data_IF_444598921264
#
_entry.id   IF_444598921264
#
_cell.length_a   1.000
_cell.length_b   1.000
_cell.length_c   1.000
_cell.angle_alpha   90.00
_cell.angle_beta   90.00
_cell.angle_gamma   90.00
#
_symmetry.space_group_name_H-M   'P 1'
#
loop_
_entity.id
_entity.type
_entity.pdbx_description
1 polymer ?
#
# COMPACT_ATOMS: atom_id res chain seq x y z
N UNK A 1 0.52 3.71 -18.98
CA UNK A 1 0.08 3.65 -17.96
C UNK A 1 -1.30 3.85 -17.16
N UNK A 2 -1.82 2.62 -16.81
CA UNK A 2 -3.41 2.95 -17.04
C UNK A 2 -4.08 4.03 -15.62
N UNK A 3 -2.90 4.38 -15.22
CA UNK A 3 -3.15 5.19 -13.65
C UNK A 3 -3.32 6.96 -14.02
N UNK A 4 -3.32 7.30 -15.42
CA UNK A 4 -3.09 8.30 -15.56
C UNK A 4 -4.75 9.06 -16.12
N UNK A 5 -5.82 8.06 -15.99
CA UNK A 5 -6.94 8.42 -16.81
C UNK A 5 -7.80 7.76 -15.47
N UNK A 6 -9.11 8.40 -15.34
CA UNK A 6 -10.46 7.98 -14.14
C UNK A 6 -10.49 6.71 -15.94
N UNK A 7 -10.65 5.41 -14.98
CA UNK A 7 -11.28 3.83 -15.97
C UNK A 7 -12.59 3.87 -15.29
N UNK A 8 -12.76 4.73 -14.58
CA UNK A 8 -14.34 3.83 -13.96
C UNK A 8 -15.66 4.82 -14.74
N UNK A 9 -16.30 3.28 -15.26
CA UNK A 9 -17.72 3.90 -15.61
C UNK A 9 -18.68 4.57 -14.72
N UNK A 10 -18.26 3.73 -13.18
CA UNK A 10 -19.51 4.32 -12.17
C UNK A 10 -18.46 4.03 -10.99
N UNK A 11 -19.25 5.02 -9.65
CA UNK A 11 -18.64 5.01 -8.51
C UNK A 11 -17.99 4.20 -8.47
N UNK A 12 -17.31 3.96 -7.47
CA UNK A 12 -16.96 2.95 -6.37
C UNK A 12 -17.63 2.89 -5.92
N UNK A 13 -17.93 1.78 -5.12
CA UNK A 13 -19.01 0.94 -3.71
C UNK A 13 -18.26 0.34 -2.99
N UNK A 14 -18.26 0.64 -1.54
CA UNK A 14 -17.45 0.31 -0.51
C UNK A 14 -18.70 0.26 0.91
N UNK A 15 -18.75 -1.28 1.44
CA UNK A 15 -19.28 -1.50 2.25
C UNK A 15 -18.38 -1.93 3.64
N UNK A 16 -18.52 -1.58 4.64
CA UNK A 16 -17.74 -2.07 5.60
C UNK A 16 -18.31 -1.98 7.02
N UNK A 17 -17.83 -3.31 7.95
CA UNK A 17 -18.56 -4.00 8.75
C UNK A 17 -17.38 -3.83 9.85
N UNK A 18 -17.41 -3.45 11.36
CA UNK A 18 -16.56 -3.17 12.45
C UNK A 18 -17.24 -2.99 13.63
N UNK A 19 -16.62 -3.76 14.34
CA UNK A 19 -16.76 -4.57 15.84
C UNK A 19 -16.00 -4.45 17.02
N UNK A 20 -16.39 -3.90 18.13
CA UNK A 20 -15.63 -3.27 18.89
C UNK A 20 -16.11 -3.69 20.22
N UNK A 21 -15.38 -5.28 20.23
CA UNK A 21 -16.03 -6.04 21.61
C UNK A 21 -15.03 -5.51 23.07
N UNK A 22 -15.85 -5.32 24.24
CA UNK A 22 -14.86 -5.18 25.31
C UNK A 22 -14.69 -6.63 26.23
N UNK A 23 -13.54 -6.79 26.26
CA UNK A 23 -13.41 -7.74 26.80
C UNK A 23 -12.77 -8.01 28.25
N UNK A 24 -13.33 -7.31 29.62
CA UNK A 24 -12.46 -7.03 30.73
C UNK A 24 -11.87 -5.72 30.24
N UNK A 25 -11.30 -5.52 30.64
CA UNK A 25 -10.21 -4.68 30.37
C UNK A 25 -9.07 -4.85 29.11
N UNK A 26 -9.46 -5.52 28.29
CA UNK A 26 -8.88 -5.73 27.24
C UNK A 26 -9.61 -4.83 25.93
N UNK A 27 -9.17 -3.90 25.14
CA UNK A 27 -9.76 -3.67 24.21
C UNK A 27 -9.56 -4.09 22.56
N UNK A 28 -10.32 -5.28 21.92
CA UNK A 28 -10.56 -5.20 20.57
C UNK A 28 -10.92 -4.54 19.28
N UNK A 29 -10.90 -3.90 18.59
CA UNK A 29 -11.54 -3.82 17.19
C UNK A 29 -11.09 -4.61 16.30
N UNK A 30 -12.00 -4.85 15.34
CA UNK A 30 -11.85 -5.68 14.45
C UNK A 30 -13.10 -5.05 12.81
N UNK A 31 -12.38 -4.95 11.65
CA UNK A 31 -13.27 -4.38 10.79
C UNK A 31 -12.90 -5.47 9.62
N UNK A 32 -13.75 -5.44 8.69
CA UNK A 32 -13.66 -5.85 7.52
C UNK A 32 -14.51 -5.06 6.38
N UNK A 33 -13.66 -5.19 5.59
CA UNK A 33 -14.52 -4.11 4.12
C UNK A 33 -14.60 -4.54 3.05
N UNK A 34 -15.03 -4.70 1.68
CA UNK A 34 -15.32 -5.58 0.49
C UNK A 34 -16.01 -3.96 -0.35
N UNK A 35 -15.08 -3.62 -1.33
CA UNK A 35 -14.99 -3.03 -2.70
C UNK A 35 -15.43 -3.49 -4.03
N UNK A 36 -16.55 -2.88 -4.33
CA UNK A 36 -16.89 -3.22 -6.12
C UNK A 36 -15.96 -1.78 -6.68
N UNK A 37 -15.65 -2.62 -8.20
CA UNK A 37 -14.57 -1.24 -9.06
C UNK A 37 -15.42 -1.88 -10.25
N UNK A 38 -15.71 -0.88 -11.08
CA UNK A 38 -16.02 -1.36 -12.13
C UNK A 38 -15.31 -0.51 -13.63
N UNK A 39 -14.26 -0.90 -14.47
CA UNK A 39 -13.19 0.11 -14.83
C UNK A 39 -13.91 -0.57 -16.17
N UNK A 40 -13.88 0.70 -16.90
CA UNK A 40 -14.18 1.15 -18.38
C UNK A 40 -12.95 0.99 -19.36
N UNK A 41 -12.82 0.71 -20.87
CA UNK A 41 -12.34 1.35 -21.93
C UNK A 41 -13.08 1.45 -23.04
N UNK A 42 -12.51 2.10 -23.70
CA UNK A 42 -13.24 1.90 -25.23
C UNK A 42 -11.85 2.03 -26.09
N UNK A 43 -12.31 0.47 -26.97
CA UNK A 43 -11.27 0.42 -27.86
C UNK A 43 -12.22 -0.37 -28.98
N UNK A 44 -11.29 -0.09 -29.94
CA UNK A 44 -11.54 -0.37 -31.34
C UNK A 44 -13.27 0.33 -31.62
N UNK A 45 -13.66 1.13 -31.45
CA UNK A 45 -15.04 1.83 -31.09
C UNK A 45 -16.32 0.93 -30.21
N UNK A 46 -15.77 -0.08 -29.96
CA UNK A 46 -16.11 -0.81 -28.94
C UNK A 46 -16.12 0.02 -27.09
N UNK A 47 -17.51 -0.60 -26.12
CA UNK A 47 -17.24 -0.36 -24.89
C UNK A 47 -16.63 -1.34 -24.33
N UNK A 48 -15.67 -1.84 -23.55
CA UNK A 48 -15.24 -2.79 -22.05
C UNK A 48 -15.35 -2.63 -21.30
N UNK A 49 -16.24 -3.30 -20.38
CA UNK A 49 -16.66 -2.82 -19.24
C UNK A 49 -16.08 -4.32 -18.44
N UNK A 50 -14.92 -3.99 -17.17
CA UNK A 50 -14.51 -5.29 -16.26
C UNK A 50 -14.89 -5.05 -14.79
N UNK A 51 -15.82 -5.62 -13.95
CA UNK A 51 -15.95 -5.20 -12.79
C UNK A 51 -14.72 -6.62 -11.78
N UNK A 52 -14.86 -5.62 -10.95
CA UNK A 52 -14.15 -6.29 -9.73
C UNK A 52 -14.24 -5.94 -8.52
N UNK A 53 -13.92 -7.12 -7.46
CA UNK A 53 -14.30 -6.80 -5.92
C UNK A 53 -12.76 -7.37 -5.84
N UNK A 54 -12.68 -5.76 -4.24
CA UNK A 54 -11.89 -5.84 -3.69
C UNK A 54 -11.61 -6.12 -2.39
N UNK A 55 -11.28 -6.81 -1.21
CA UNK A 55 -11.76 -6.90 0.70
C UNK A 55 -10.31 -6.62 1.17
N UNK A 56 -10.64 -6.53 2.15
CA UNK A 56 -9.58 -6.32 3.66
C UNK A 56 -10.06 -6.55 4.96
N UNK A 57 -9.18 -6.12 5.60
CA UNK A 57 -9.88 -6.00 6.97
C UNK A 57 -8.24 -5.44 7.95
N UNK A 58 -8.85 -5.16 9.27
CA UNK A 58 -7.97 -4.63 9.97
C UNK A 58 -8.35 -4.79 11.44
N UNK A 59 -7.71 -4.85 12.01
CA UNK A 59 -7.62 -5.48 13.61
C UNK A 59 -6.49 -4.32 14.53
N UNK A 60 -7.15 -3.90 15.85
CA UNK A 60 -6.73 -3.67 16.84
C UNK A 60 -6.73 -4.23 18.17
N UNK A 61 -5.66 -4.85 18.73
CA UNK A 61 -5.78 -5.49 19.80
C UNK A 61 -4.73 -5.14 21.36
N UNK A 62 -5.65 -4.14 22.15
CA UNK A 62 -4.74 -4.15 23.21
C UNK A 62 -4.64 -5.73 24.15
N UNK A 63 -2.93 -6.13 23.64
CA UNK A 63 -2.41 -7.14 24.48
C UNK A 63 -1.98 -7.16 25.91
N UNK A 64 -1.52 -5.76 26.30
CA UNK A 64 -1.71 -5.54 27.39
C UNK A 64 -2.41 -4.08 27.79
N UNK A 65 -3.40 -4.29 28.18
CA UNK A 65 -3.65 -3.52 28.70
C UNK A 65 -3.50 -1.76 29.07
N UNK A 66 -3.60 -0.70 28.43
CA UNK A 66 -2.98 0.65 28.29
C UNK A 66 -1.15 0.86 28.04
N UNK A 67 -0.64 -0.52 27.86
CA UNK A 67 0.95 -0.94 27.70
C UNK A 67 0.77 -1.35 26.38
N UNK A 68 0.32 -2.03 25.99
CA UNK A 68 1.03 -2.99 24.34
C UNK A 68 -0.09 -2.86 23.33
N UNK A 69 -0.32 -2.40 22.55
CA UNK A 69 -1.07 -2.66 21.58
C UNK A 69 -0.64 -3.38 20.44
N UNK A 70 -1.43 -4.40 19.94
CA UNK A 70 -1.09 -4.64 18.48
C UNK A 70 -1.89 -4.55 17.40
N UNK A 71 -1.45 -4.28 16.18
CA UNK A 71 -2.58 -4.15 15.20
C UNK A 71 -1.78 -5.01 13.74
N UNK A 72 -2.97 -4.83 13.05
CA UNK A 72 -2.79 -5.51 11.68
C UNK A 72 -3.63 -5.16 10.70
N UNK A 73 -3.31 -5.09 9.10
CA UNK A 73 -4.09 -4.91 7.83
C UNK A 73 -3.69 -6.32 6.98
N UNK A 74 -5.07 -6.73 6.04
CA UNK A 74 -4.62 -7.45 4.84
C UNK A 74 -5.84 -6.80 4.22
N UNK A 75 -5.35 -6.91 2.80
CA UNK A 75 -5.75 -6.48 1.77
C UNK A 75 -5.71 -7.32 0.55
N UNK A 76 -6.70 -7.76 -0.75
CA UNK A 76 -6.49 -8.07 -2.03
C UNK A 76 -7.78 -7.07 -2.79
N UNK A 77 -6.86 -7.08 -3.93
CA UNK A 77 -7.93 -7.00 -5.10
C UNK A 77 -7.49 -5.76 -5.83
N UNK A 78 -7.88 -5.26 -7.05
CA UNK A 78 -7.50 -3.92 -7.51
C UNK A 78 -7.28 -2.56 -6.59
N UNK A 79 -6.45 -2.62 -5.81
CA UNK A 79 -6.04 -1.14 -5.31
C UNK A 79 -5.20 -0.60 -5.30
N UNK A 80 -4.65 -0.14 -6.55
CA UNK A 80 -3.27 0.58 -6.95
C UNK A 80 -3.62 1.63 -6.37
N UNK A 81 -4.27 2.53 -6.48
CA UNK A 81 -4.53 4.01 -6.34
C UNK A 81 -4.88 3.83 -4.43
N UNK A 82 -4.97 2.94 -3.58
CA UNK A 82 -5.28 2.76 -2.66
C UNK A 82 -4.05 2.07 -1.59
N UNK A 83 -3.24 2.26 -2.30
CA UNK A 83 -1.52 1.59 -1.72
C UNK A 83 -1.01 2.97 -1.69
N UNK A 84 0.31 2.34 -0.92
CA UNK A 84 1.70 3.85 -1.09
C UNK A 84 2.03 3.07 -2.24
N UNK A 85 2.59 2.25 -3.38
CA UNK A 85 3.62 1.36 -3.47
C UNK A 85 2.86 1.93 -4.96
N UNK A 86 3.66 2.02 -6.09
CA UNK A 86 3.71 2.49 -7.51
C UNK A 86 2.56 1.63 -8.61
N UNK A 87 1.91 0.60 -7.56
CA UNK A 87 1.11 -0.24 -8.34
C UNK A 87 -0.38 0.58 -9.26
N UNK A 88 0.21 0.16 -10.76
CA UNK A 88 -1.11 0.46 -11.20
C UNK A 88 -2.44 -0.71 -10.84
N UNK A 89 -3.85 0.20 -10.99
CA UNK A 89 -5.23 -0.29 -10.62
C UNK A 89 -5.17 -1.27 -11.46
N UNK A 90 -4.85 -1.23 -13.03
CA UNK A 90 -5.06 -2.19 -13.91
C UNK A 90 -4.18 -2.29 -15.14
N UNK A 91 -3.78 -2.81 -15.99
CA UNK A 91 -2.81 -3.07 -16.81
C UNK A 91 -3.95 -3.12 -18.65
N UNK A 92 -2.90 -3.38 -19.33
CA UNK A 92 -3.82 -4.10 -20.21
C UNK A 92 -3.35 -5.36 -21.71
N UNK A 93 -4.34 -5.74 -22.23
CA UNK A 93 -4.28 -7.23 -22.17
C UNK A 93 -3.73 -6.68 -23.97
N UNK A 94 -3.23 -8.13 -24.73
CA UNK A 94 -2.86 -7.81 -26.10
C UNK A 94 -3.63 -7.65 -27.28
N UNK A 95 -5.01 -7.28 -26.86
CA UNK A 95 -6.20 -7.16 -27.91
C UNK A 95 -6.46 -5.56 -27.19
N UNK A 96 -5.51 -4.98 -26.16
CA UNK A 96 -5.75 -3.45 -25.93
C UNK A 96 -7.00 -3.35 -24.70
N UNK A 97 -7.83 -4.45 -24.46
CA UNK A 97 -8.66 -4.19 -23.13
C UNK A 97 -8.00 -4.02 -22.01
N UNK A 98 -8.85 -3.81 -21.01
CA UNK A 98 -7.86 -3.00 -19.61
C UNK A 98 -8.28 -5.13 -19.06
N UNK A 99 -7.71 -4.89 -17.93
CA UNK A 99 -7.60 -6.11 -17.03
C UNK A 99 -6.56 -5.60 -15.41
N UNK A 100 -8.16 -5.57 -14.76
CA UNK A 100 -7.55 -5.33 -13.25
C UNK A 100 -6.50 -6.30 -12.82
N UNK A 101 -5.35 -5.17 -12.21
CA UNK A 101 -4.16 -5.87 -11.39
C UNK A 101 -4.60 -5.98 -9.84
N UNK A 102 -4.37 -7.55 -9.23
CA UNK A 102 -4.70 -7.76 -8.03
C UNK A 102 -3.42 -7.69 -7.07
N UNK A 103 -3.82 -6.56 -6.40
CA UNK A 103 -2.53 -5.95 -5.37
C UNK A 103 -2.84 -7.38 -3.88
N UNK A 104 -1.95 -7.44 -3.58
CA UNK A 104 -2.02 -8.10 -1.72
C UNK A 104 -1.55 -7.27 -1.48
N UNK A 105 -2.00 -6.59 -0.15
CA UNK A 105 -1.22 -6.04 1.09
C UNK A 105 -1.47 -6.26 2.34
N UNK A 106 -0.11 -6.04 2.89
CA UNK A 106 -0.37 -6.45 4.58
C UNK A 106 0.27 -5.69 5.40
N UNK A 107 0.07 -5.36 6.34
CA UNK A 107 0.60 -4.55 7.66
C UNK A 107 0.51 -5.06 9.14
N UNK A 108 1.65 -5.42 9.67
CA UNK A 108 1.66 -5.56 10.74
C UNK A 108 2.07 -4.68 12.24
N UNK A 109 1.93 -4.72 13.18
CA UNK A 109 2.79 -3.13 13.63
C UNK A 109 2.12 -3.26 15.25
N UNK A 110 3.25 -2.36 16.24
CA UNK A 110 2.95 -2.63 17.64
C UNK A 110 3.20 -1.18 18.59
N UNK A 111 2.61 -0.87 18.98
CA UNK A 111 2.38 0.46 19.76
C UNK A 111 2.76 0.07 21.15
N UNK A 112 3.56 0.72 21.84
CA UNK A 112 4.00 0.51 23.20
C UNK A 112 4.11 1.81 24.04
N UNK A 113 3.20 1.61 25.00
CA UNK A 113 2.89 2.97 26.04
C UNK A 113 4.02 2.93 27.05
N UNK A 114 4.89 3.28 26.83
CA UNK A 114 5.99 3.46 28.08
C UNK A 114 5.82 4.06 29.14
N UNK A 115 5.42 5.71 28.82
CA UNK A 115 4.70 6.24 30.28
C UNK A 115 3.44 6.95 29.88
N UNK A 116 3.05 8.12 30.64
CA UNK A 116 2.05 8.80 30.09
C UNK A 116 2.06 9.65 29.06
N UNK A 117 3.42 9.88 28.70
CA UNK A 117 3.67 10.86 27.48
C UNK A 117 4.35 9.90 26.35
N UNK A 118 4.76 8.82 26.43
CA UNK A 118 5.93 8.44 25.56
C UNK A 118 5.52 7.48 25.33
N UNK A 119 4.95 7.08 23.57
CA UNK A 119 4.46 6.18 22.96
C UNK A 119 5.56 5.85 21.58
N UNK A 120 6.13 4.28 21.68
CA UNK A 120 7.49 3.44 21.09
C UNK A 120 6.13 2.85 19.90
N UNK A 121 6.73 3.06 18.26
CA UNK A 121 5.84 2.04 17.55
C UNK A 121 6.91 1.29 16.96
N UNK A 122 6.50 -0.09 16.31
CA UNK A 122 7.05 -0.77 15.31
C UNK A 122 6.26 -1.37 14.70
N UNK A 123 6.02 -0.47 12.71
CA UNK A 123 5.36 -1.72 12.06
C UNK A 123 6.24 -2.08 10.92
N UNK A 124 5.69 -3.08 10.45
CA UNK A 124 6.28 -4.04 9.08
C UNK A 124 5.30 -4.18 8.22
N UNK A 125 5.56 -3.20 6.70
CA UNK A 125 4.42 -3.35 5.74
C UNK A 125 4.82 -4.18 4.62
N UNK A 126 4.39 -4.71 3.67
CA UNK A 126 4.09 -5.39 2.28
C UNK A 126 3.31 -5.23 1.33
N UNK A 127 3.43 -4.57 0.36
CA UNK A 127 2.69 -4.64 -0.59
C UNK A 127 3.01 -5.33 -2.27
N UNK A 128 2.79 -6.30 -2.54
CA UNK A 128 2.95 -6.91 -3.67
C UNK A 128 1.70 -7.13 -4.79
N UNK A 129 2.41 -7.58 -5.81
CA UNK A 129 1.34 -8.17 -7.19
C UNK A 129 1.87 -9.64 -8.12
N UNK A 130 1.00 -10.14 -8.64
CA UNK A 130 1.43 -10.94 -9.25
C UNK A 130 1.93 -10.57 -11.12
N UNK A 131 2.64 -11.20 -12.01
CA UNK A 131 2.76 -10.91 -12.89
C UNK A 131 1.76 -11.29 -13.96
N UNK A 132 0.86 -10.01 -14.94
CA UNK A 132 -0.31 -10.09 -15.42
C UNK A 132 0.29 -9.32 -16.83
N UNK A 133 0.29 -10.40 -17.88
CA UNK A 133 1.13 -9.93 -18.99
C UNK A 133 0.68 -11.03 -20.17
N UNK A 134 0.49 -10.88 -21.28
CA UNK A 134 0.35 -11.19 -22.44
C UNK A 134 1.86 -10.87 -23.63
N UNK A 135 2.04 -11.53 -24.45
CA UNK A 135 2.90 -11.24 -25.66
C UNK A 135 2.45 -11.64 -27.13
N UNK A 136 2.65 -10.37 -27.69
CA UNK A 136 2.48 -10.75 -29.94
C UNK A 136 3.87 -10.81 -29.63
N UNK A 137 4.27 -12.07 -30.29
CA UNK A 137 5.85 -12.19 -30.33
C UNK A 137 7.02 -12.00 -29.41
N UNK A 138 7.34 -10.45 -30.08
CA UNK A 138 8.73 -9.77 -29.12
C UNK A 138 8.05 -8.69 -28.28
N UNK A 139 6.59 -8.12 -28.75
CA UNK A 139 6.04 -7.12 -28.18
C UNK A 139 5.56 -7.53 -26.87
N UNK A 140 5.63 -6.70 -25.58
CA UNK A 140 5.28 -7.15 -24.46
C UNK A 140 4.01 -6.08 -24.02
N UNK A 141 3.23 -6.80 -23.55
CA UNK A 141 2.14 -6.21 -23.29
C UNK A 141 1.58 -6.77 -21.39
N UNK A 142 1.09 -5.99 -20.99
CA UNK A 142 0.70 -6.41 -19.41
C UNK A 142 1.82 -5.38 -18.00
N UNK A 143 1.42 -5.94 -17.03
CA UNK A 143 2.79 -5.56 -15.99
C UNK A 143 3.28 -6.99 -15.69
N UNK A 144 4.40 -6.88 -15.53
CA UNK A 144 5.63 -7.90 -15.11
C UNK A 144 6.10 -8.91 -16.32
N UNK A 145 5.84 -7.97 -17.48
CA UNK A 145 6.60 -9.16 -18.59
C UNK A 145 8.18 -9.11 -18.40
N UNK A 146 8.27 -10.30 -18.86
CA UNK A 146 9.94 -10.96 -18.60
C UNK A 146 10.79 -10.14 -19.79
N UNK A 147 10.02 -9.25 -21.08
CA UNK A 147 10.56 -9.11 -21.93
C UNK A 147 11.00 -7.52 -21.65
N UNK A 148 10.64 -7.09 -20.48
CA UNK A 148 10.99 -5.50 -20.16
C UNK A 148 12.43 -5.42 -20.00
N UNK A 149 12.74 -4.41 -20.28
CA UNK A 149 14.30 -3.92 -20.06
C UNK A 149 14.63 -4.15 -18.64
N UNK A 150 15.49 -4.34 -17.80
CA UNK A 150 15.92 -4.17 -16.33
C UNK A 150 17.71 -3.83 -16.86
N UNK A 151 18.20 -3.76 -17.67
CA UNK A 151 19.76 -3.80 -17.91
C UNK A 151 19.70 -2.08 -17.51
N UNK A 152 19.16 -1.38 -17.49
CA UNK A 152 19.73 0.46 -16.97
C UNK A 152 18.99 0.54 -15.42
N UNK A 153 18.48 -0.83 -15.14
CA UNK A 153 17.91 -0.29 -13.72
C UNK A 153 18.67 0.20 -12.15
N UNK A 154 19.82 -0.44 -12.60
CA UNK A 154 21.28 -0.32 -11.65
C UNK A 154 22.00 0.90 -12.19
N UNK A 155 21.54 1.91 -13.23
CA UNK A 155 22.71 2.80 -13.65
C UNK A 155 21.92 3.88 -13.27
N UNK A 156 22.54 5.04 -12.95
CA UNK A 156 22.06 6.36 -12.12
C UNK A 156 22.17 7.33 -13.54
N UNK A 157 20.92 7.96 -13.67
CA UNK A 157 20.11 8.73 -15.06
C UNK A 157 20.28 7.74 -15.99
N UNK A 158 20.01 6.63 -15.94
CA UNK A 158 19.30 6.04 -17.58
C UNK A 158 18.32 6.31 -17.97
N UNK A 159 18.08 5.90 -19.35
CA UNK A 159 16.91 6.32 -19.79
C UNK A 159 15.70 5.09 -19.98
N UNK A 160 15.03 6.03 -19.53
CA UNK A 160 13.70 4.79 -19.56
C UNK A 160 13.19 3.57 -20.10
N UNK A 161 13.86 3.80 -21.37
CA UNK A 161 14.22 2.80 -22.35
C UNK A 161 14.55 1.71 -22.20
N UNK A 162 16.13 1.52 -21.05
CA UNK A 162 16.91 0.71 -20.24
C UNK A 162 16.20 0.24 -19.49
N UNK A 163 15.33 0.75 -18.55
CA UNK A 163 14.55 0.60 -17.45
C UNK A 163 13.27 0.74 -16.89
N UNK A 164 12.65 0.27 -18.03
CA UNK A 164 11.15 -0.42 -18.04
C UNK A 164 10.29 -0.89 -17.43
N UNK A 165 11.24 -1.88 -16.41
CA UNK A 165 10.93 -3.35 -15.55
C UNK A 165 9.64 -2.59 -14.48
N UNK A 166 8.63 -3.81 -14.38
CA UNK A 166 7.48 -3.23 -12.97
C UNK A 166 7.76 -3.81 -12.10
N UNK A 167 7.40 -3.29 -10.94
CA UNK A 167 7.59 -3.18 -9.85
C UNK A 167 6.59 -4.45 -9.03
N UNK A 168 7.26 -5.60 -8.56
CA UNK A 168 6.56 -6.48 -8.01
C UNK A 168 6.25 -6.61 -6.67
N UNK A 169 7.26 -6.08 -5.84
CA UNK A 169 6.93 -5.80 -4.58
C UNK A 169 7.55 -4.87 -3.82
N UNK A 170 7.07 -3.86 -2.77
CA UNK A 170 7.32 -2.85 -1.74
C UNK A 170 7.40 -3.62 -0.71
N UNK A 171 8.42 -3.45 0.65
CA UNK A 171 8.61 -3.90 1.58
C UNK A 171 9.34 -2.69 2.40
N UNK A 172 8.07 -2.02 3.34
CA UNK A 172 8.52 -1.75 4.37
C UNK A 172 8.64 -1.93 5.77
N UNK A 173 9.74 -1.18 6.70
CA UNK A 173 9.98 -1.32 8.12
C UNK A 173 10.09 -0.10 8.64
N UNK A 174 9.23 0.16 9.80
CA UNK A 174 9.12 1.11 10.13
C UNK A 174 9.62 1.12 12.24
N UNK A 175 10.04 1.93 12.93
CA UNK A 175 10.15 2.54 13.99
C UNK A 175 10.16 3.48 14.09
N UNK A 176 9.28 4.07 15.69
CA UNK A 176 9.93 5.47 16.04
C UNK A 176 9.51 5.81 17.60
N UNK A 177 9.29 7.21 17.81
CA UNK A 177 8.35 7.34 19.10
C UNK A 177 7.23 8.96 18.52
N UNK A 178 6.54 8.82 19.93
CA UNK A 178 5.80 10.03 19.96
C UNK A 178 5.85 10.51 21.66
N UNK A 179 6.64 11.62 21.84
CA UNK A 179 6.37 11.95 22.83
C UNK A 179 5.75 13.26 23.08
N UNK A 180 4.54 13.09 24.49
CA UNK A 180 3.80 14.45 24.33
C UNK A 180 4.48 15.39 25.32
N UNK A 181 5.27 16.36 24.46
CA UNK A 181 5.76 17.18 24.94
C UNK A 181 5.39 18.68 25.51
N UNK A 182 4.18 18.50 25.48
CA UNK A 182 3.28 19.43 26.17
C UNK A 182 1.74 18.88 26.45
N UNK A 183 1.14 19.30 27.56
CA UNK A 183 -0.74 18.83 27.75
C UNK A 183 -1.03 20.20 28.87
N UNK A 184 -1.94 20.99 28.22
CA UNK A 184 -3.00 21.78 29.11
C UNK A 184 -4.35 21.74 28.48
N UNK A 185 -4.99 22.85 28.61
CA UNK A 185 -5.94 23.15 28.42
C UNK A 185 -6.87 23.74 27.07
N UNK A 186 -5.57 23.83 26.22
CA UNK A 186 -5.77 24.62 25.02
C UNK A 186 -4.85 23.04 23.71
N UNK A 187 -5.20 22.24 24.58
CA UNK A 187 -4.73 20.94 24.11
C UNK A 187 -3.61 20.18 24.17
N UNK A 188 -2.79 19.41 23.24
CA UNK A 188 -1.54 18.65 23.53
C UNK A 188 -0.74 19.12 22.54
N UNK A 189 0.42 19.03 22.52
CA UNK A 189 1.92 18.93 21.50
C UNK A 189 2.64 17.25 21.90
N UNK A 190 2.39 16.66 20.40
CA UNK A 190 3.49 15.44 20.38
C UNK A 190 4.72 15.95 19.77
N UNK A 191 5.54 15.33 19.73
CA UNK A 191 7.11 15.22 19.20
C UNK A 191 7.24 14.15 18.73
N UNK A 192 7.74 13.76 17.79
CA UNK A 192 8.39 12.42 17.47
C UNK A 192 9.47 12.47 16.09
N UNK A 193 9.96 11.23 16.25
CA UNK A 193 11.03 10.83 15.30
C UNK A 193 10.79 9.40 14.71
N UNK A 194 11.01 9.27 13.57
CA UNK A 194 10.67 7.89 12.66
C UNK A 194 12.02 7.61 11.86
N UNK A 195 12.36 6.68 12.03
CA UNK A 195 13.18 5.84 10.75
C UNK A 195 12.25 5.00 10.16
N UNK A 196 12.76 4.76 9.00
CA UNK A 196 11.86 3.87 7.93
C UNK A 196 13.22 3.21 6.99
N UNK A 197 12.69 1.83 6.81
CA UNK A 197 13.79 1.39 5.98
C UNK A 197 12.78 0.67 4.80
N UNK A 198 12.63 1.27 3.13
CA UNK A 198 12.42 0.65 2.27
C UNK A 198 12.79 -0.47 1.72
N UNK A 199 12.41 -0.91 0.63
CA UNK A 199 13.07 -1.91 0.03
C UNK A 199 11.79 -2.17 -1.61
N UNK A 200 12.55 -1.74 -2.35
CA UNK A 200 11.48 -2.12 -3.89
C UNK A 200 11.95 -3.11 -4.83
N UNK A 201 11.52 -4.26 -5.16
CA UNK A 201 11.62 -5.02 -6.30
C UNK A 201 11.22 -4.96 -7.65
N UNK A 202 11.83 -5.49 -8.66
CA UNK A 202 11.00 -5.25 -9.87
C UNK A 202 10.69 -6.72 -10.32
N UNK A 203 9.68 -6.78 -10.93
CA UNK A 203 9.65 -8.64 -11.74
C UNK A 203 11.11 -8.68 -12.40
N UNK A 204 11.17 -9.67 -12.46
CA UNK A 204 13.04 -10.36 -13.65
C UNK A 204 12.49 -9.97 -15.06
N UNK A 205 13.54 -9.56 -15.87
CA UNK A 205 13.37 -8.96 -17.29
C UNK A 205 14.58 -9.19 -17.76
N UNK A 206 14.93 -8.94 -18.71
CA UNK A 206 15.95 -8.45 -19.28
C UNK A 206 16.66 -7.78 -18.88
N UNK A 207 18.00 -8.75 -18.19
CA UNK A 207 18.96 -8.16 -16.88
C UNK A 207 18.79 -8.06 -15.86
N UNK A 208 17.91 -9.11 -15.72
CA UNK A 208 18.06 -9.56 -14.08
C UNK A 208 16.44 -9.48 -13.44
N UNK A 209 16.15 -9.11 -12.02
CA UNK A 209 15.51 -8.62 -10.66
C UNK A 209 16.05 -7.89 -10.15
N UNK A 210 15.74 -6.62 -10.90
CA UNK A 210 16.59 -5.42 -9.92
C UNK A 210 15.91 -5.00 -8.62
N UNK A 211 16.72 -4.66 -7.42
CA UNK A 211 16.32 -4.31 -6.67
C UNK A 211 16.76 -2.56 -5.82
N UNK A 212 16.23 -1.93 -5.11
CA UNK A 212 16.46 -1.04 -4.41
C UNK A 212 15.70 -0.66 -3.16
N UNK A 213 16.83 -0.15 -2.02
CA UNK A 213 16.14 0.04 -0.77
C UNK A 213 16.51 2.01 -0.73
N UNK A 214 16.07 2.11 0.73
CA UNK A 214 15.85 3.66 1.05
C UNK A 214 15.60 3.71 2.12
N UNK A 215 16.66 4.59 2.84
CA UNK A 215 16.34 4.80 4.39
C UNK A 215 15.87 6.48 4.61
N UNK A 216 14.66 6.37 5.32
CA UNK A 216 14.20 7.74 5.43
C UNK A 216 13.77 8.12 7.06
N UNK A 217 14.58 9.06 7.59
CA UNK A 217 14.38 9.68 9.04
C UNK A 217 13.17 10.66 8.49
N UNK A 218 12.50 11.39 9.54
CA UNK A 218 11.36 11.75 9.58
C UNK A 218 11.24 12.13 10.75
N UNK A 219 11.55 13.89 11.48
CA UNK A 219 10.56 14.52 12.49
C UNK A 219 9.78 15.24 12.40
N UNK A 220 8.81 14.91 13.47
CA UNK A 220 7.14 15.63 13.72
C UNK A 220 6.98 16.10 14.15
N UNK A 221 5.88 17.17 14.55
CA UNK A 221 5.56 17.88 15.47
C UNK A 221 4.11 17.84 15.03
N UNK A 222 3.02 17.15 16.11
CA UNK A 222 1.69 17.32 15.97
C UNK A 222 0.73 18.30 17.30
N UNK A 223 -0.29 18.88 16.74
CA UNK A 223 -0.73 19.42 17.75
C UNK A 223 -2.12 18.74 17.57
N UNK A 224 -2.85 18.71 18.66
CA UNK A 224 -4.13 18.23 19.00
C UNK A 224 -5.04 19.00 19.78
N UNK A 225 -5.67 19.75 19.16
CA UNK A 225 -6.81 20.70 19.72
C UNK A 225 -7.95 20.59 21.09
N UNK A 226 -7.70 20.76 21.79
CA UNK A 226 -9.22 20.17 22.65
C UNK A 226 -9.07 18.84 22.99
N UNK A 227 -7.53 17.85 23.15
CA UNK A 227 -7.70 16.99 23.92
C UNK A 227 -7.27 16.90 25.52
N UNK A 228 -8.04 16.73 26.00
CA UNK A 228 -7.89 16.62 27.49
C UNK A 228 -7.00 15.86 28.37
#
# INVERSE_FOLDING_TARGET
NANNVSLNHVPDFTVKGAWDPRLGAYKLHVEGWAMYRDFYDRFNFANHDVSTVSFGGHFSAEIVPKLLELQGSASHGALGRFTAAPFPDATVRQDGTIQPLPITAFLLGTVWHTTPSLDLYAYAGLEKTKPTFSNVGTVPFGYGNPLYNNLGCNIENSPAATCNGNTSEVRQYTAGFYDTIFKGDYGAIKAGIQYSYNQRFAFAGVGGAPRTDDHIIMSQIRYYPFSP
#
